data_IF_058521820624
#
_entry.id   IF_058521820624
#
_cell.length_a   1.000
_cell.length_b   1.000
_cell.length_c   1.000
_cell.angle_alpha   90.00
_cell.angle_beta   90.00
_cell.angle_gamma   90.00
#
_symmetry.space_group_name_H-M   'P 1'
#
loop_
_entity.id
_entity.type
_entity.pdbx_description
1 polymer ?
#
# COMPACT_ATOMS: atom_id res chain seq x y z
N UNK A 1 10.69 -5.12 4.89
CA UNK A 1 9.83 -5.74 3.67
C UNK A 1 9.03 -4.14 2.69
N UNK A 2 8.98 -3.66 1.58
CA UNK A 2 7.97 -3.05 1.18
C UNK A 2 7.07 -3.46 -0.10
N UNK A 3 6.00 -2.44 -0.03
CA UNK A 3 5.03 -2.52 -0.88
C UNK A 3 5.07 -1.17 -1.85
N UNK A 4 4.46 -1.25 -2.88
CA UNK A 4 4.12 -0.16 -4.04
C UNK A 4 2.39 0.39 -3.11
N UNK A 5 2.27 1.72 -3.01
CA UNK A 5 0.87 2.37 -3.10
C UNK A 5 0.55 3.18 -4.05
N UNK A 6 -0.93 2.66 -4.14
CA UNK A 6 -1.36 3.54 -5.65
C UNK A 6 -2.30 4.28 -5.07
N UNK A 7 -2.66 5.42 -6.01
CA UNK A 7 -3.79 6.44 -5.87
C UNK A 7 -4.89 5.69 -6.04
N UNK A 8 -5.79 6.25 -4.67
CA UNK A 8 -7.23 5.50 -4.72
C UNK A 8 -8.08 6.65 -3.65
N UNK A 9 -9.26 6.40 -3.21
CA UNK A 9 -9.73 7.44 -2.54
C UNK A 9 -9.73 8.01 -1.26
N UNK A 10 -8.71 7.00 -0.86
CA UNK A 10 -8.51 7.00 1.16
C UNK A 10 -6.61 7.07 0.96
N UNK A 11 -6.34 7.14 2.23
CA UNK A 11 -4.91 8.04 2.34
C UNK A 11 -5.11 7.10 3.74
N UNK A 12 -5.73 6.47 4.57
CA UNK A 12 -5.62 5.67 5.72
C UNK A 12 -4.24 5.11 5.72
N UNK A 13 -3.71 5.02 5.46
CA UNK A 13 -2.73 3.66 5.67
C UNK A 13 -1.43 4.68 5.87
N UNK A 14 -1.62 5.65 4.67
CA UNK A 14 0.06 6.77 4.86
C UNK A 14 -0.56 7.61 6.24
N UNK A 15 -1.60 8.07 6.62
CA UNK A 15 -1.93 9.06 7.68
C UNK A 15 -1.77 8.47 8.90
N UNK A 16 -2.14 7.08 9.15
CA UNK A 16 -1.91 6.21 10.38
C UNK A 16 -0.48 5.87 10.82
N UNK A 17 0.54 5.83 9.28
CA UNK A 17 1.93 5.97 9.51
C UNK A 17 2.69 6.68 9.85
N UNK A 18 2.00 7.66 9.28
CA UNK A 18 2.61 9.62 10.12
C UNK A 18 2.39 9.55 11.30
N UNK A 19 1.54 9.12 11.31
CA UNK A 19 0.65 9.13 13.26
C UNK A 19 1.54 8.39 14.24
N UNK A 20 1.49 7.08 14.25
CA UNK A 20 2.13 6.24 14.94
C UNK A 20 3.04 5.26 14.61
N UNK A 21 3.56 5.04 13.02
CA UNK A 21 4.25 3.82 12.67
C UNK A 21 3.86 2.95 12.62
N UNK A 22 2.69 2.44 13.11
CA UNK A 22 2.26 1.13 13.51
C UNK A 22 1.62 0.06 12.39
N UNK A 23 2.05 -1.10 12.19
CA UNK A 23 1.67 -1.85 11.05
C UNK A 23 1.29 -3.40 11.31
N UNK A 24 0.42 -3.83 10.60
CA UNK A 24 0.63 -5.30 10.57
C UNK A 24 0.02 -5.94 8.94
N UNK A 25 0.96 -6.19 8.37
CA UNK A 25 0.60 -7.30 7.16
C UNK A 25 -0.13 -8.80 7.87
N UNK A 26 -1.01 -9.25 7.30
CA UNK A 26 -1.84 -10.30 7.04
C UNK A 26 -1.53 -11.38 5.87
N UNK A 27 -1.36 -12.02 6.35
CA UNK A 27 -1.36 -13.46 4.91
C UNK A 27 -2.47 -14.13 5.35
N UNK A 28 -3.46 -14.67 4.45
CA UNK A 28 -4.26 -15.76 4.40
C UNK A 28 -3.67 -16.77 3.82
N UNK A 29 -4.04 -18.20 4.19
CA UNK A 29 -3.66 -19.24 2.58
C UNK A 29 -5.07 -19.79 2.24
N UNK A 30 -5.10 -19.01 1.45
CA UNK A 30 -6.60 -19.58 0.41
C UNK A 30 -6.54 -20.30 0.04
N UNK A 31 -5.65 -21.51 -0.19
CA UNK A 31 -5.17 -22.80 -0.86
C UNK A 31 -4.42 -23.31 0.05
N UNK A 32 -4.20 -25.05 0.13
CA UNK A 32 -3.71 -25.98 1.05
C UNK A 32 -4.12 -25.46 2.10
N UNK A 33 -2.95 -26.12 2.89
CA UNK A 33 -3.10 -25.92 5.01
C UNK A 33 -3.52 -24.76 5.15
N UNK A 34 -4.44 -24.61 6.04
CA UNK A 34 -5.24 -23.30 6.98
C UNK A 34 -3.86 -22.74 7.54
N UNK A 35 -3.92 -21.46 7.54
CA UNK A 35 -2.64 -20.39 7.71
C UNK A 35 -2.76 -18.70 7.59
N UNK A 36 -3.01 -18.73 9.01
CA UNK A 36 -2.52 -16.82 8.79
C UNK A 36 -0.85 -16.58 9.13
N UNK A 37 -0.26 -15.97 8.46
CA UNK A 37 0.86 -15.17 8.97
C UNK A 37 0.52 -13.64 9.03
N UNK A 38 1.54 -13.40 9.97
CA UNK A 38 1.09 -11.39 10.50
C UNK A 38 2.75 -10.83 10.70
N UNK A 39 2.98 -9.82 9.83
CA UNK A 39 4.28 -9.37 9.94
C UNK A 39 4.05 -8.13 10.66
N UNK A 40 4.50 -8.14 11.75
CA UNK A 40 3.86 -7.06 13.24
C UNK A 40 5.20 -6.00 12.66
N UNK A 41 4.96 -4.66 12.54
CA UNK A 41 6.14 -3.78 12.47
C UNK A 41 5.95 -2.52 12.78
N UNK A 42 6.87 -1.39 12.95
CA UNK A 42 7.15 -0.29 11.82
C UNK A 42 6.55 0.50 10.36
N UNK A 43 6.18 0.75 10.11
CA UNK A 43 6.26 1.06 8.45
C UNK A 43 6.52 2.49 8.06
N UNK A 44 7.07 3.30 7.32
CA UNK A 44 7.34 4.46 6.94
C UNK A 44 7.03 4.93 5.34
N UNK A 45 6.41 5.70 5.29
CA UNK A 45 6.08 6.28 3.56
C UNK A 45 7.18 7.05 3.37
N UNK A 46 7.30 6.29 2.10
CA UNK A 46 8.44 6.86 1.12
C UNK A 46 7.75 7.50 0.06
N UNK A 47 7.38 8.93 -0.37
CA UNK A 47 7.22 9.57 -1.36
C UNK A 47 7.86 9.77 -2.61
N UNK A 48 7.77 10.20 -3.65
CA UNK A 48 8.39 10.67 -5.11
C UNK A 48 9.70 11.54 -4.67
N UNK A 49 9.75 12.58 -3.92
CA UNK A 49 10.31 13.32 -3.40
C UNK A 49 11.69 13.15 -2.18
N UNK A 50 11.55 11.80 -1.79
CA UNK A 50 12.19 11.73 -0.78
C UNK A 50 13.47 10.64 -1.71
N UNK A 51 14.67 11.10 -1.56
CA UNK A 51 16.15 10.84 -2.14
C UNK A 51 15.76 9.31 -2.10
N UNK A 52 15.81 8.39 -1.24
CA UNK A 52 16.06 7.08 -1.59
C UNK A 52 14.68 6.48 -2.38
N UNK A 53 13.92 7.16 -2.84
CA UNK A 53 12.48 6.82 -3.14
C UNK A 53 13.00 6.01 -4.65
N UNK A 54 13.76 6.28 -5.29
CA UNK A 54 14.20 5.82 -7.12
C UNK A 54 15.45 4.78 -6.43
N UNK A 55 15.93 4.40 -5.63
CA UNK A 55 16.39 3.26 -5.10
C UNK A 55 15.65 2.16 -4.70
N UNK A 56 14.50 2.38 -3.52
CA UNK A 56 13.37 1.54 -3.46
C UNK A 56 12.70 1.07 -4.72
N UNK A 57 12.37 1.95 -5.59
CA UNK A 57 11.35 1.60 -6.66
C UNK A 57 11.75 0.82 -7.80
N UNK A 58 13.84 0.82 -7.51
CA UNK A 58 14.00 -0.28 -8.45
C UNK A 58 14.34 -1.91 -8.47
N UNK A 59 13.58 -1.90 -6.98
CA UNK A 59 13.26 -3.19 -6.09
C UNK A 59 12.24 -3.93 -7.15
N UNK A 60 11.31 -3.03 -7.43
CA UNK A 60 10.06 -3.41 -8.18
C UNK A 60 10.02 -3.35 -10.28
N UNK A 61 11.04 -3.97 -10.37
CA UNK A 61 10.97 -4.14 -12.18
C UNK A 61 9.93 -3.87 -12.86
N UNK A 62 8.60 -4.90 -12.67
CA UNK A 62 7.82 -5.24 -13.17
C UNK A 62 6.76 -4.28 -12.84
N UNK A 63 6.58 -3.07 -11.44
CA UNK A 63 5.52 -2.44 -11.57
C UNK A 63 5.15 -1.23 -12.38
N UNK A 64 3.49 -1.28 -12.70
CA UNK A 64 3.21 0.04 -13.27
C UNK A 64 3.54 1.10 -12.37
N UNK A 65 3.99 2.07 -13.11
CA UNK A 65 4.71 3.73 -12.68
C UNK A 65 2.72 4.58 -12.97
N UNK A 66 2.14 3.95 -13.72
CA UNK A 66 1.02 4.80 -13.08
C UNK A 66 -0.09 4.78 -12.09
N UNK A 67 -0.05 5.98 -11.29
CA UNK A 67 -0.95 6.13 -10.06
C UNK A 67 -0.47 5.66 -9.35
N UNK A 68 0.64 5.24 -9.20
CA UNK A 68 1.62 5.38 -8.21
C UNK A 68 1.99 6.67 -7.17
N UNK A 69 1.73 6.44 -5.97
CA UNK A 69 2.11 7.60 -5.18
C UNK A 69 3.12 7.85 -4.00
N UNK A 70 3.42 6.44 -3.13
CA UNK A 70 4.13 6.28 -2.54
C UNK A 70 4.98 4.77 -2.57
N UNK A 71 5.79 4.43 -1.95
CA UNK A 71 6.68 2.88 -1.49
C UNK A 71 6.55 2.91 0.49
N UNK A 72 5.54 2.26 0.75
CA UNK A 72 5.50 1.95 2.31
C UNK A 72 6.69 0.96 2.67
N UNK A 73 7.29 0.81 3.47
CA UNK A 73 8.59 0.60 3.83
C UNK A 73 8.29 0.16 5.40
N UNK A 74 8.36 -1.49 5.51
CA UNK A 74 7.88 -1.95 6.40
C UNK A 74 9.35 -2.94 7.52
N UNK A 75 9.43 -1.85 8.91
CA UNK A 75 10.39 -2.78 9.51
C UNK A 75 9.70 -3.76 10.32
N UNK A 76 9.88 -5.04 10.10
CA UNK A 76 9.38 -6.12 10.42
C UNK A 76 9.91 -6.49 11.75
N UNK A 77 9.41 -6.23 13.43
CA UNK A 77 9.92 -6.70 14.37
C UNK A 77 9.47 -7.99 14.97
N UNK A 78 8.76 -8.55 14.49
CA UNK A 78 7.90 -9.56 14.90
C UNK A 78 7.16 -10.76 13.84
N UNK A 79 7.01 -12.09 13.77
CA UNK A 79 6.46 -12.35 12.49
C UNK A 79 5.72 -13.72 13.68
N UNK A 80 4.23 -13.70 13.02
CA UNK A 80 3.32 -14.96 14.36
C UNK A 80 2.07 -15.85 13.04
N UNK A 81 2.53 -16.68 13.42
CA UNK A 81 1.33 -17.72 12.93
C UNK A 81 0.21 -17.81 13.52
N UNK A 82 -1.08 -18.61 13.41
CA UNK A 82 -2.38 -18.92 13.69
C UNK A 82 -2.46 -19.59 12.32
N UNK A 83 -3.58 -20.87 13.18
CA UNK A 83 -3.86 -21.72 12.63
C UNK A 83 -4.63 -21.42 11.29
N UNK A 84 -5.31 -20.20 11.04
CA UNK A 84 -6.36 -20.39 9.82
C UNK A 84 -7.77 -20.95 9.59
N UNK A 85 -7.82 -21.73 10.61
CA UNK A 85 -8.87 -23.00 10.13
C UNK A 85 -10.51 -21.94 9.69
N UNK A 86 -10.63 -21.21 9.84
CA UNK A 86 -11.53 -20.09 9.35
C UNK A 86 -11.39 -19.04 7.96
N UNK A 87 -10.18 -19.20 7.47
CA UNK A 87 -10.43 -18.86 6.27
C UNK A 87 -10.56 -19.67 5.52
N UNK A 88 -11.69 -18.97 4.22
CA UNK A 88 -11.99 -19.61 3.49
C UNK A 88 -11.18 -19.96 2.07
N UNK A 89 -11.49 -21.55 1.36
CA UNK A 89 -10.52 -21.70 0.23
C UNK A 89 -11.28 -20.94 -0.96
N UNK A 90 -10.07 -20.57 -1.49
CA UNK A 90 -10.48 -19.24 -2.56
C UNK A 90 -9.82 -19.72 -4.07
N UNK A 91 -10.27 -20.34 -5.28
CA UNK A 91 -9.25 -20.06 -6.20
C UNK A 91 -9.19 -18.80 -6.47
N UNK A 92 -7.87 -18.75 -7.21
CA UNK A 92 -7.48 -17.40 -7.84
C UNK A 92 -7.11 -17.88 -9.45
N UNK A 93 -8.40 -16.38 -9.68
CA UNK A 93 -8.60 -16.39 -11.46
C UNK A 93 -8.59 -15.51 -12.05
N UNK A 94 -6.95 -14.73 -11.37
CA UNK A 94 -6.55 -13.51 -11.62
C UNK A 94 -6.26 -12.35 -11.27
N UNK A 95 -5.73 -11.13 -11.58
CA UNK A 95 -5.62 -9.95 -11.30
C UNK A 95 -6.41 -9.04 -12.23
N UNK A 96 -7.02 -7.85 -11.24
CA UNK A 96 -7.87 -6.39 -12.48
C UNK A 96 -6.89 -5.67 -12.66
N UNK A 97 -6.61 -5.36 -13.73
CA UNK A 97 -5.77 -4.09 -14.17
C UNK A 97 -6.58 -2.53 -14.22
N UNK A 98 -8.00 -2.78 -13.33
CA UNK A 98 -8.81 -1.92 -13.43
C UNK A 98 -8.14 -0.88 -12.72
N UNK A 99 -7.49 -0.05 -11.52
CA UNK A 99 -6.93 0.75 -11.30
C UNK A 99 -5.57 1.16 -12.17
N UNK A 100 -4.96 0.47 -12.39
CA UNK A 100 -3.88 0.89 -13.57
C UNK A 100 -4.46 1.92 -15.08
N UNK A 101 -5.85 1.16 -15.18
CA UNK A 101 -6.23 1.52 -16.59
C UNK A 101 -7.04 3.04 -16.40
N UNK A 102 -7.33 2.72 -14.88
CA UNK A 102 -8.18 4.11 -14.19
C UNK A 102 -7.17 5.07 -14.07
N UNK A 103 -5.78 4.78 -13.83
CA UNK A 103 -5.22 5.74 -13.54
C UNK A 103 -4.20 6.57 -14.99
N UNK A 104 -4.06 5.39 -15.94
CA UNK A 104 -3.85 5.70 -17.00
C UNK A 104 -4.68 6.61 -17.99
N UNK A 105 -5.72 6.77 -17.92
CA UNK A 105 -7.03 7.57 -18.63
C UNK A 105 -6.72 9.05 -18.02
N UNK A 106 -7.10 9.03 -16.90
CA UNK A 106 -6.89 10.07 -15.88
C UNK A 106 -5.26 11.20 -16.15
N UNK A 107 -4.27 10.32 -16.40
CA UNK A 107 -2.93 11.03 -16.80
C UNK A 107 -2.55 11.69 -15.38
N UNK A 108 -0.90 12.24 -15.38
CA UNK A 108 -0.38 12.84 -14.25
C UNK A 108 -1.16 14.21 -13.39
N UNK A 109 -1.61 15.08 -14.22
CA UNK A 109 -2.20 16.13 -13.83
C UNK A 109 -3.46 15.97 -13.12
N UNK A 110 -4.56 15.11 -13.64
CA UNK A 110 -5.63 14.81 -12.86
C UNK A 110 -5.54 14.18 -11.98
N UNK A 111 -4.34 13.28 -11.84
CA UNK A 111 -4.01 12.12 -10.45
C UNK A 111 -3.90 13.07 -9.97
N UNK A 112 -3.06 14.37 -9.69
CA UNK A 112 -2.19 15.17 -8.78
C UNK A 112 -3.62 15.90 -8.14
N UNK A 113 -4.31 16.44 -9.23
CA UNK A 113 -5.98 16.96 -8.78
C UNK A 113 -6.50 16.36 -7.52
N UNK A 114 -6.43 15.00 -8.28
CA UNK A 114 -7.04 13.80 -7.40
C UNK A 114 -6.93 13.79 -6.05
N UNK A 115 -5.75 13.61 -5.97
CA UNK A 115 -4.38 13.19 -4.59
C UNK A 115 -5.20 14.63 -3.93
N UNK A 116 -4.76 15.78 -4.45
CA UNK A 116 -5.59 17.07 -3.10
C UNK A 116 -6.65 17.09 -3.14
N UNK A 117 -7.55 16.50 -3.79
CA UNK A 117 -9.22 16.51 -3.25
C UNK A 117 -9.14 15.12 -2.39
N UNK A 118 -8.55 14.28 -2.27
CA UNK A 118 -8.93 12.89 -1.25
C UNK A 118 -7.97 12.12 -0.54
N UNK A 119 -6.80 12.61 -0.66
CA UNK A 119 -5.94 12.25 -0.35
C UNK A 119 -4.90 12.90 1.12
N UNK A 120 -5.30 14.55 1.16
CA UNK A 120 -5.03 15.66 2.42
C UNK A 120 -4.90 14.79 3.89
N UNK A 121 -6.31 14.21 4.01
CA UNK A 121 -6.79 13.93 5.30
C UNK A 121 -7.07 12.22 5.43
N UNK A 122 -6.88 11.23 6.39
CA UNK A 122 -7.89 10.38 6.41
C UNK A 122 -9.32 10.41 6.87
N UNK A 123 -10.03 9.77 7.23
CA UNK A 123 -11.37 9.55 7.38
C UNK A 123 -11.38 10.40 9.26
N UNK A 124 -10.26 10.18 9.95
CA UNK A 124 -10.01 10.90 11.32
C UNK A 124 -9.61 11.91 10.96
N UNK A 125 -9.28 12.88 9.97
CA UNK A 125 -8.40 13.83 10.20
C UNK A 125 -6.89 13.82 10.05
N UNK A 126 -6.60 13.10 10.61
CA UNK A 126 -4.45 12.75 10.41
C UNK A 126 -4.36 13.63 8.86
N UNK A 127 -3.16 14.38 8.78
CA UNK A 127 -2.37 14.31 8.02
C UNK A 127 -2.21 13.33 6.91
N UNK A 128 -2.23 13.30 5.68
CA UNK A 128 -2.25 12.12 4.76
C UNK A 128 -1.17 12.68 3.96
N UNK A 129 -1.07 12.74 2.26
CA UNK A 129 0.10 13.37 1.37
C UNK A 129 0.07 15.09 1.44
N UNK A 130 1.24 15.84 1.73
CA UNK A 130 1.86 16.63 1.48
C UNK A 130 0.99 17.12 -0.01
N UNK A 131 0.84 18.42 0.06
CA UNK A 131 0.47 19.42 -1.17
C UNK A 131 2.11 19.27 -1.60
N UNK A 132 2.26 18.66 -2.91
CA UNK A 132 3.43 18.65 -3.76
C UNK A 132 3.64 20.65 -4.26
#
# INVERSE_FOLDING_TARGET
MAYLDYTGSGVETIAHLRDNGRIVLMFCAFAGPPNIVRLHGRGEVVVPTDARFSELLARFPDATRSGMRSIVVVHVNRIADSCGYSVPLMEYQGDRRLLEKWAEQRGPKKLVAYREQKNLASLDGLPGLDQG
#
